data_IF_076354394153
#
_entry.id   IF_076354394153
#
_cell.length_a   1.000
_cell.length_b   1.000
_cell.length_c   1.000
_cell.angle_alpha   90.00
_cell.angle_beta   90.00
_cell.angle_gamma   90.00
#
_symmetry.space_group_name_H-M   'P 1'
#
loop_
_entity.id
_entity.type
_entity.pdbx_description
1 polymer ?
#
# COMPACT_ATOMS: atom_id res chain seq x y z
N UNK A 1 -10.60 -24.83 35.77
CA UNK A 1 -11.49 -24.91 34.54
C UNK A 1 -10.50 -25.26 33.11
N UNK A 2 -10.30 -26.30 33.19
CA UNK A 2 -11.39 -27.62 33.08
C UNK A 2 -12.42 -27.33 31.68
N UNK A 3 -11.59 -28.23 30.49
CA UNK A 3 -12.34 -28.65 29.26
C UNK A 3 -12.48 -27.39 28.22
N UNK A 4 -12.94 -27.88 27.10
CA UNK A 4 -12.74 -29.17 26.41
C UNK A 4 -12.54 -29.03 24.44
N UNK A 5 -12.19 -29.70 23.74
CA UNK A 5 -11.49 -29.40 22.63
C UNK A 5 -12.76 -30.24 21.78
N UNK A 6 -12.74 -29.15 20.70
CA UNK A 6 -14.01 -30.04 19.95
C UNK A 6 -13.28 -30.55 18.01
N UNK A 7 -13.81 -31.91 18.27
CA UNK A 7 -13.26 -32.50 17.64
C UNK A 7 -14.53 -32.32 16.24
N UNK A 8 -14.22 -32.14 15.08
CA UNK A 8 -14.58 -32.49 13.78
C UNK A 8 -14.72 -34.04 13.28
N UNK A 9 -16.11 -34.69 12.86
CA UNK A 9 -16.09 -35.84 12.55
C UNK A 9 -15.70 -35.89 10.68
N UNK A 10 -14.53 -37.06 10.94
CA UNK A 10 -14.08 -37.91 9.66
C UNK A 10 -15.82 -38.10 8.94
N UNK A 11 -16.36 -37.99 7.96
CA UNK A 11 -17.38 -38.62 7.25
C UNK A 11 -16.75 -39.75 5.92
N UNK A 12 -16.76 -41.11 6.15
CA UNK A 12 -15.99 -41.72 5.48
C UNK A 12 -17.32 -41.97 4.74
N UNK A 13 -17.67 -41.64 2.91
CA UNK A 13 -18.89 -42.64 2.42
C UNK A 13 -18.44 -43.25 1.53
N UNK A 14 -18.85 -44.38 1.49
CA UNK A 14 -18.88 -45.60 0.40
C UNK A 14 -18.87 -45.35 -0.72
N UNK A 15 -17.71 -45.84 -1.74
CA UNK A 15 -18.05 -46.65 -3.03
C UNK A 15 -19.44 -46.82 -3.25
N UNK A 16 -20.46 -46.80 -4.65
CA UNK A 16 -21.45 -47.65 -4.94
C UNK A 16 -20.73 -47.79 -6.62
N UNK A 17 -21.18 -48.88 -7.01
CA UNK A 17 -20.67 -49.53 -8.12
C UNK A 17 -21.43 -49.37 -9.17
N UNK A 18 -20.55 -49.07 -10.56
CA UNK A 18 -20.31 -49.32 -11.85
C UNK A 18 -22.08 -49.91 -12.37
N UNK A 19 -22.26 -48.88 -13.38
CA UNK A 19 -22.52 -49.42 -14.41
C UNK A 19 -22.18 -48.80 -15.82
N UNK A 20 -21.93 -50.64 -16.40
CA UNK A 20 -21.15 -50.44 -18.25
C UNK A 20 -22.34 -50.03 -19.03
N UNK A 21 -22.13 -49.11 -19.58
CA UNK A 21 -23.14 -48.56 -20.81
C UNK A 21 -21.61 -47.91 -21.54
N UNK A 22 -21.52 -48.01 -22.73
CA UNK A 22 -20.82 -47.42 -23.62
C UNK A 22 -20.89 -46.40 -23.98
N UNK A 23 -20.15 -45.31 -23.40
CA UNK A 23 -20.36 -43.75 -24.27
C UNK A 23 -18.59 -43.80 -24.27
N UNK A 24 -18.85 -43.43 -25.45
CA UNK A 24 -17.88 -42.96 -26.96
C UNK A 24 -17.12 -42.35 -26.29
N UNK A 25 -15.94 -42.33 -26.01
CA UNK A 25 -14.57 -41.64 -25.74
C UNK A 25 -14.48 -40.32 -26.54
N UNK A 26 -14.81 -39.43 -26.25
CA UNK A 26 -14.52 -38.39 -26.75
C UNK A 26 -13.72 -37.74 -26.06
N UNK A 27 -12.63 -38.12 -25.79
CA UNK A 27 -11.17 -37.55 -25.29
C UNK A 27 -11.24 -36.01 -26.02
N UNK A 28 -12.34 -34.95 -25.42
CA UNK A 28 -12.19 -33.52 -25.40
C UNK A 28 -10.81 -33.30 -24.99
N UNK A 29 -9.72 -32.81 -25.13
CA UNK A 29 -8.60 -32.16 -24.79
C UNK A 29 -9.23 -31.06 -23.87
N UNK A 30 -9.18 -31.63 -22.68
CA UNK A 30 -9.12 -30.48 -21.79
C UNK A 30 -7.59 -30.02 -21.96
N UNK A 31 -6.87 -29.28 -22.63
CA UNK A 31 -5.62 -28.51 -22.43
C UNK A 31 -6.26 -27.78 -21.09
N UNK A 32 -5.27 -27.93 -20.36
CA UNK A 32 -5.75 -27.05 -19.13
C UNK A 32 -5.05 -25.54 -19.37
N UNK A 33 -6.23 -24.49 -19.68
CA UNK A 33 -5.70 -23.28 -19.99
C UNK A 33 -4.85 -23.28 -19.03
N UNK A 34 -3.53 -22.22 -19.48
CA UNK A 34 -2.47 -21.48 -18.61
C UNK A 34 -3.49 -20.99 -17.77
N UNK A 35 -3.27 -21.17 -16.89
CA UNK A 35 -4.16 -20.32 -15.36
C UNK A 35 -3.10 -18.50 -15.57
N UNK A 36 -3.37 -17.58 -16.14
CA UNK A 36 -2.71 -16.52 -16.19
C UNK A 36 -2.78 -16.19 -14.75
N UNK A 37 -0.83 -16.59 -14.58
CA UNK A 37 -0.82 -16.05 -13.17
C UNK A 37 -1.15 -14.20 -13.05
N UNK A 38 -1.92 -14.13 -12.31
CA UNK A 38 -2.53 -12.96 -12.33
C UNK A 38 -1.27 -12.17 -11.81
N UNK A 39 -1.02 -11.36 -13.05
CA UNK A 39 0.44 -10.56 -13.02
C UNK A 39 -0.35 -9.41 -11.31
N UNK A 40 0.04 -9.68 -10.46
CA UNK A 40 0.21 -8.44 -9.81
C UNK A 40 0.58 -7.17 -10.53
N UNK A 41 -0.04 -6.25 -10.90
CA UNK A 41 0.68 -5.35 -11.52
C UNK A 41 1.03 -4.30 -9.45
N UNK A 42 2.61 -4.27 -9.92
CA UNK A 42 3.56 -3.86 -8.80
C UNK A 42 3.81 -2.35 -8.86
N UNK A 43 2.08 -1.82 -9.06
CA UNK A 43 1.92 -0.45 -9.29
C UNK A 43 0.63 0.42 -8.36
N UNK A 44 1.23 0.92 -8.15
CA UNK A 44 -0.18 2.05 -6.88
C UNK A 44 -0.02 3.00 -8.11
N UNK A 45 -1.22 3.94 -8.06
CA UNK A 45 -1.27 5.43 -8.38
C UNK A 45 -0.69 6.07 -7.62
N UNK A 46 0.10 5.99 -6.37
CA UNK A 46 0.90 7.07 -5.57
C UNK A 46 2.78 7.02 -6.01
N UNK A 47 2.28 5.76 -6.95
CA UNK A 47 4.11 5.58 -7.63
C UNK A 47 4.36 6.70 -8.24
N UNK A 48 5.87 7.73 -7.62
CA UNK A 48 6.39 8.56 -8.88
C UNK A 48 7.01 9.52 -7.54
N UNK A 49 7.04 10.59 -8.52
CA UNK A 49 7.72 11.86 -7.79
C UNK A 49 6.76 12.61 -8.06
N UNK A 50 6.43 14.00 -7.02
CA UNK A 50 5.43 14.99 -6.81
C UNK A 50 5.60 15.85 -6.20
N UNK A 51 5.14 17.03 -7.22
CA UNK A 51 5.57 18.36 -6.85
C UNK A 51 4.87 19.62 -5.51
N UNK A 52 5.11 20.41 -4.86
CA UNK A 52 4.18 21.69 -5.00
C UNK A 52 5.28 22.65 -5.06
N UNK A 53 4.29 23.14 -6.75
CA UNK A 53 5.10 24.55 -7.04
C UNK A 53 4.91 25.47 -6.67
N UNK A 54 4.03 25.69 -5.45
CA UNK A 54 4.07 26.79 -4.74
C UNK A 54 4.66 26.29 -2.74
N UNK A 55 5.40 25.81 -2.96
CA UNK A 55 6.00 25.50 -1.40
C UNK A 55 6.94 26.43 -1.39
N UNK A 56 6.40 27.10 0.21
CA UNK A 56 7.16 28.20 0.85
C UNK A 56 8.17 27.19 1.93
N UNK A 57 9.19 28.15 2.68
CA UNK A 57 10.38 27.69 3.45
C UNK A 57 9.27 26.78 4.58
N UNK A 58 10.01 25.30 4.67
CA UNK A 58 9.27 24.84 5.77
C UNK A 58 8.00 23.86 5.14
N UNK A 59 7.00 24.30 4.11
CA UNK A 59 6.56 23.17 3.33
C UNK A 59 6.84 22.18 2.82
N UNK A 60 6.12 21.17 2.50
CA UNK A 60 6.46 20.21 1.72
C UNK A 60 6.63 20.67 0.39
N UNK A 61 7.93 20.23 -0.31
CA UNK A 61 8.17 20.82 -1.75
C UNK A 61 8.26 19.55 -2.81
N UNK A 62 8.36 18.62 -2.03
CA UNK A 62 8.78 17.68 -3.11
C UNK A 62 8.32 16.05 -1.88
N UNK A 63 7.24 14.59 -2.83
CA UNK A 63 7.30 13.96 -1.97
C UNK A 63 7.71 12.39 -3.25
N UNK A 64 8.07 11.62 -2.71
CA UNK A 64 8.58 10.12 -3.78
C UNK A 64 8.11 8.97 -3.16
N UNK A 65 7.38 8.47 -3.88
CA UNK A 65 6.86 7.34 -3.65
C UNK A 65 7.13 6.35 -4.40
N UNK A 66 8.04 5.47 -3.95
CA UNK A 66 8.64 3.96 -4.48
C UNK A 66 7.77 2.20 -3.89
N UNK A 67 7.04 1.89 -4.92
CA UNK A 67 6.94 0.45 -4.96
C UNK A 67 7.31 -0.58 -5.80
N UNK A 68 7.46 -1.74 -4.93
CA UNK A 68 7.94 -2.98 -5.89
C UNK A 68 7.86 -4.01 -4.95
N UNK A 69 7.64 -5.16 -5.96
CA UNK A 69 7.30 -6.35 -5.31
C UNK A 69 8.40 -7.26 -4.46
N UNK A 70 7.97 -7.80 -3.77
CA UNK A 70 8.88 -8.52 -2.93
C UNK A 70 8.11 -10.28 -2.68
N UNK A 71 8.12 -10.98 -3.27
CA UNK A 71 7.96 -11.99 -3.00
C UNK A 71 6.67 -12.21 -3.17
N UNK A 72 5.47 -11.60 -4.37
CA UNK A 72 4.10 -11.73 -4.53
C UNK A 72 3.83 -10.26 -3.31
N UNK A 73 4.69 -9.31 -2.62
CA UNK A 73 4.02 -8.49 -1.50
C UNK A 73 4.40 -7.37 -1.94
N UNK A 74 3.52 -5.84 -2.10
CA UNK A 74 3.81 -4.85 -2.79
C UNK A 74 3.90 -4.35 -1.25
N UNK A 75 5.45 -3.76 -1.52
CA UNK A 75 5.96 -2.89 -0.38
C UNK A 75 6.14 -1.60 -1.27
N UNK A 76 6.14 -0.23 -0.09
CA UNK A 76 6.14 0.82 -0.87
C UNK A 76 6.76 1.71 0.77
N UNK A 77 7.83 2.74 0.16
CA UNK A 77 8.46 3.52 0.32
C UNK A 77 7.87 4.91 0.51
N UNK A 78 8.19 5.98 1.24
CA UNK A 78 7.69 7.31 0.92
C UNK A 78 9.17 8.32 1.21
N UNK A 79 9.59 9.06 0.52
CA UNK A 79 10.40 10.12 0.92
C UNK A 79 9.49 11.20 1.16
N UNK A 80 9.80 12.30 1.76
CA UNK A 80 9.50 13.73 1.88
C UNK A 80 10.55 14.42 2.11
N UNK A 81 10.07 15.92 1.30
CA UNK A 81 11.05 16.66 1.26
C UNK A 81 10.27 18.02 1.17
N UNK A 82 11.01 19.07 2.27
CA UNK A 82 10.64 20.05 2.50
C UNK A 82 11.13 21.21 2.08
N UNK A 83 10.79 22.32 1.88
CA UNK A 83 11.52 23.71 0.95
C UNK A 83 12.48 24.14 2.22
N UNK A 84 13.94 24.06 1.50
CA UNK A 84 14.96 24.36 2.77
C UNK A 84 16.02 25.43 1.44
N UNK A 85 17.32 25.89 2.88
CA UNK A 85 17.68 26.50 1.85
C UNK A 85 19.26 25.90 2.44
N UNK A 86 20.21 25.84 1.41
CA UNK A 86 20.38 25.88 0.19
C UNK A 86 19.94 24.72 -0.33
N UNK A 87 19.47 23.67 0.25
CA UNK A 87 18.81 22.31 -0.18
C UNK A 87 17.92 22.49 0.47
N UNK A 88 16.78 21.65 -0.15
CA UNK A 88 15.48 21.05 0.47
C UNK A 88 15.99 20.13 1.51
N UNK A 89 15.39 20.12 2.82
CA UNK A 89 15.51 19.13 3.86
C UNK A 89 14.72 17.78 3.73
N UNK A 90 15.61 16.94 4.12
CA UNK A 90 14.56 15.25 4.40
C UNK A 90 14.34 14.67 5.16
N UNK A 91 12.98 14.36 5.84
CA UNK A 91 12.50 13.17 6.75
C UNK A 91 12.80 12.30 6.66
N UNK A 92 13.57 11.49 5.21
CA UNK A 92 14.40 10.13 5.06
C UNK A 92 13.28 9.14 4.38
N UNK A 93 13.56 8.19 4.52
CA UNK A 93 12.51 7.10 3.93
C UNK A 93 11.52 6.60 5.14
N UNK A 94 10.11 6.52 4.85
CA UNK A 94 9.84 5.82 5.23
C UNK A 94 8.60 4.46 4.55
N UNK A 95 8.87 3.65 5.52
CA UNK A 95 7.71 2.67 4.72
C UNK A 95 6.08 3.00 4.55
N UNK A 96 5.53 2.86 3.52
CA UNK A 96 4.43 3.47 2.99
C UNK A 96 3.00 1.93 3.09
N UNK A 97 1.91 2.25 3.35
CA UNK A 97 0.85 1.40 3.64
C UNK A 97 -0.79 2.23 2.65
N UNK A 98 -1.11 1.15 1.84
CA UNK A 98 -2.55 1.50 1.58
C UNK A 98 -3.44 1.28 2.61
N UNK A 99 -4.34 1.95 2.66
CA UNK A 99 -5.57 1.90 3.87
C UNK A 99 -7.04 1.83 3.09
N UNK A 100 -7.50 1.17 3.70
CA UNK A 100 -8.90 0.26 3.65
C UNK A 100 -10.04 1.54 2.24
N UNK A 101 -9.44 2.82 2.56
CA UNK A 101 -10.43 3.77 1.50
C UNK A 101 -9.32 4.12 0.47
N UNK A 102 -8.15 3.51 -0.28
CA UNK A 102 -7.31 4.18 -1.23
C UNK A 102 -6.41 5.22 -0.41
N UNK A 103 -6.64 5.39 0.62
CA UNK A 103 -5.34 6.62 1.30
C UNK A 103 -4.28 5.63 1.19
N UNK A 104 -2.87 6.44 0.86
CA UNK A 104 -1.65 5.84 1.00
C UNK A 104 -0.84 6.66 2.55
N UNK A 105 -0.33 5.82 3.11
CA UNK A 105 0.31 6.20 4.57
C UNK A 105 1.34 6.25 4.67
N UNK A 106 2.00 6.91 5.82
CA UNK A 106 3.66 6.86 5.99
C UNK A 106 3.72 7.81 7.54
N UNK A 107 4.50 6.93 8.37
CA UNK A 107 4.56 7.73 9.55
C UNK A 107 6.55 7.74 9.29
N UNK A 108 7.07 8.87 10.03
CA UNK A 108 8.18 9.53 9.91
C UNK A 108 8.55 9.63 11.20
N UNK A 109 9.39 8.99 12.15
CA UNK A 109 9.96 9.65 13.52
C UNK A 109 11.17 10.53 13.20
N UNK A 110 10.82 11.79 13.63
CA UNK A 110 11.97 12.65 13.78
C UNK A 110 12.56 13.44 14.99
N UNK A 111 13.56 13.83 14.99
CA UNK A 111 14.12 14.39 16.65
C UNK A 111 13.09 14.99 16.90
N UNK A 112 12.07 15.87 16.38
CA UNK A 112 11.16 16.82 17.07
C UNK A 112 9.73 16.18 16.86
N UNK A 113 9.57 15.27 16.15
CA UNK A 113 8.04 15.00 16.50
C UNK A 113 7.94 13.78 15.49
N UNK A 114 6.56 12.79 15.46
CA UNK A 114 6.31 11.98 14.86
C UNK A 114 5.24 12.81 13.42
N UNK A 115 5.36 12.47 12.52
CA UNK A 115 4.53 12.67 11.25
C UNK A 115 4.17 11.74 10.82
N UNK A 116 2.41 12.05 10.90
CA UNK A 116 1.53 11.31 10.28
C UNK A 116 1.33 11.66 8.52
N UNK A 117 1.38 11.36 7.73
CA UNK A 117 1.72 11.43 6.34
C UNK A 117 0.42 11.07 5.69
N UNK A 118 -0.33 11.75 5.14
CA UNK A 118 -1.63 10.92 4.53
C UNK A 118 -1.87 11.73 2.93
N UNK A 119 -2.22 10.57 1.89
CA UNK A 119 -2.34 11.22 0.62
C UNK A 119 -2.96 10.41 -0.40
N UNK A 120 -3.48 11.59 -1.31
CA UNK A 120 -5.10 10.74 -1.78
C UNK A 120 -4.43 11.59 -3.46
N UNK A 121 -4.33 10.42 -4.42
CA UNK A 121 -4.19 10.85 -5.85
C UNK A 121 -5.68 11.57 -6.19
N UNK A 122 -5.47 12.18 -7.14
CA UNK A 122 -6.61 11.61 -8.09
C UNK A 122 -6.00 12.33 -9.32
N UNK A 123 -5.76 11.61 -10.72
CA UNK A 123 -5.01 11.63 -11.96
C UNK A 123 -3.39 12.20 -11.82
N UNK A 124 -3.31 13.62 -12.00
CA UNK A 124 -2.18 14.21 -11.78
C UNK A 124 -1.90 14.82 -10.74
N UNK A 125 -2.93 15.36 -10.04
CA UNK A 125 -3.02 15.85 -9.09
C UNK A 125 -3.05 15.08 -7.37
N UNK A 126 -2.45 15.16 -6.74
CA UNK A 126 -2.57 14.53 -5.36
C UNK A 126 -2.52 15.89 -3.95
N UNK A 127 -3.51 15.49 -2.93
CA UNK A 127 -3.51 16.56 -1.59
C UNK A 127 -3.02 15.42 -0.57
N UNK A 128 -2.03 16.23 -0.16
CA UNK A 128 -0.95 15.69 1.30
C UNK A 128 -1.56 16.68 2.13
N UNK A 129 -1.61 15.50 3.19
CA UNK A 129 -1.92 16.18 4.46
C UNK A 129 -0.91 15.54 5.73
N UNK A 130 -0.74 15.99 6.34
CA UNK A 130 0.64 15.91 7.17
C UNK A 130 -0.05 16.39 8.96
N UNK A 131 -0.23 15.47 10.17
CA UNK A 131 -0.30 15.81 10.77
C UNK A 131 1.27 15.87 11.64
N UNK A 132 1.40 16.62 12.64
CA UNK A 132 2.84 17.06 13.59
C UNK A 132 2.29 16.32 14.86
N UNK A 133 3.21 15.34 15.34
CA UNK A 133 3.08 15.23 16.78
C UNK A 133 4.14 15.61 17.93
N UNK A 134 3.90 16.59 18.46
CA UNK A 134 5.64 17.09 18.73
C UNK A 134 6.09 16.62 20.05
N UNK A 135 7.21 15.90 20.03
CA UNK A 135 8.00 15.34 21.41
C UNK A 135 7.95 16.62 22.66
N UNK A 136 7.75 17.55 22.23
CA UNK A 136 7.71 18.89 23.26
C UNK A 136 6.05 18.76 24.13
N UNK A 137 5.78 18.50 24.86
CA UNK A 137 5.01 18.78 25.41
C UNK A 137 4.37 20.56 25.55
N UNK A 138 5.26 21.51 25.57
CA UNK A 138 4.85 22.45 25.04
C UNK A 138 3.77 23.32 23.71
N UNK A 139 4.50 22.25 22.91
CA UNK A 139 3.90 22.46 21.42
C UNK A 139 2.62 21.42 21.22
N UNK A 140 1.21 22.14 20.91
CA UNK A 140 0.26 21.82 19.92
C UNK A 140 0.59 21.41 18.78
N UNK A 141 -0.14 20.03 18.70
CA UNK A 141 -0.18 19.73 17.33
C UNK A 141 -0.67 19.98 16.66
N UNK A 142 0.11 20.00 15.04
CA UNK A 142 0.14 21.14 14.12
C UNK A 142 -0.47 20.25 12.98
N UNK A 143 -1.43 20.85 12.03
CA UNK A 143 -2.05 19.60 10.49
C UNK A 143 -1.48 20.68 9.59
N UNK A 144 -1.00 20.43 8.30
CA UNK A 144 -0.99 21.08 7.19
C UNK A 144 -1.45 20.25 5.63
N UNK A 145 -1.64 20.73 4.86
CA UNK A 145 -2.58 20.17 3.75
C UNK A 145 -1.90 20.75 2.30
N UNK A 146 -1.46 20.16 1.55
CA UNK A 146 -0.75 20.79 0.36
C UNK A 146 -1.21 19.72 -0.97
N UNK A 147 -1.36 21.14 -1.96
CA UNK A 147 -1.36 20.36 -3.13
C UNK A 147 -0.41 20.02 -4.48
N UNK A 148 0.07 18.88 -5.01
CA UNK A 148 0.77 18.21 -5.49
C UNK A 148 0.48 18.51 -6.74
N UNK A 149 1.51 18.53 -7.76
CA UNK A 149 1.12 17.35 -8.80
C UNK A 149 2.59 16.37 -9.23
N UNK A 150 2.06 16.23 -10.17
CA UNK A 150 3.06 14.90 -11.15
C UNK A 150 4.34 15.46 -11.05
N UNK A 151 5.28 14.85 -11.26
CA UNK A 151 6.62 15.16 -11.86
C UNK A 151 6.65 13.92 -13.32
N UNK A 152 6.30 14.12 -14.18
CA UNK A 152 6.31 13.09 -15.32
C UNK A 152 7.88 12.91 -15.51
#
# INVERSE_FOLDING_TARGET
MSGTPLSMPVRVLLAAAMSLSGVLVTAWLVWPEPTEAETIACFIEETGTWSNRHARTGDISRVQVESQCKGNKLVHRVRVLTKCAPRDCTWGWAAGAKKSGGRFVATFSTYSAYRYFQMEVTGNHALVSVTYDYHDERKEDEAASFRMVRDD
#
